data_IF_152914748463
#
_entry.id   IF_152914748463
#
_cell.length_a   1.000
_cell.length_b   1.000
_cell.length_c   1.000
_cell.angle_alpha   90.00
_cell.angle_beta   90.00
_cell.angle_gamma   90.00
#
_symmetry.space_group_name_H-M   'P 1'
#
loop_
_entity.id
_entity.type
_entity.pdbx_description
1 polymer ?
#
# COMPACT_ATOMS: atom_id res chain seq x y z
N UNK A 1 -6.39 -13.21 14.58
CA UNK A 1 -5.54 -13.31 13.42
C UNK A 1 -4.11 -12.94 13.78
N UNK A 2 -3.24 -13.41 12.84
CA UNK A 2 -1.66 -13.03 12.89
C UNK A 2 -1.55 -11.73 12.38
N UNK A 3 -1.47 -10.57 12.70
CA UNK A 3 -0.81 -9.10 11.52
C UNK A 3 0.29 -9.03 12.16
N UNK A 4 1.23 -9.39 13.06
CA UNK A 4 2.18 -9.38 13.18
C UNK A 4 3.49 -8.73 11.64
N UNK A 5 3.11 -9.82 10.91
CA UNK A 5 3.96 -9.42 9.31
C UNK A 5 3.74 -8.31 8.68
N UNK A 6 2.33 -8.04 8.68
CA UNK A 6 1.39 -6.74 7.84
C UNK A 6 2.32 -5.19 8.83
N UNK A 7 2.32 -5.28 9.92
CA UNK A 7 3.58 -4.02 10.91
C UNK A 7 4.54 -4.49 10.56
N UNK A 8 5.23 -5.16 10.54
CA UNK A 8 6.53 -5.37 10.53
C UNK A 8 6.94 -4.77 8.68
N UNK A 9 6.73 -5.12 7.66
CA UNK A 9 6.58 -4.51 6.69
C UNK A 9 6.29 -2.94 6.42
N UNK A 10 4.82 -2.74 7.09
CA UNK A 10 4.96 -1.56 7.51
C UNK A 10 5.90 0.18 8.00
N UNK A 11 6.23 -1.07 9.26
CA UNK A 11 7.21 -0.26 9.56
C UNK A 11 8.67 0.01 8.98
N UNK A 12 9.15 -1.18 8.05
CA UNK A 12 9.87 -1.21 7.33
C UNK A 12 9.64 -0.46 5.92
N UNK A 13 8.85 -0.55 5.59
CA UNK A 13 8.63 0.54 4.53
C UNK A 13 8.10 2.02 4.48
N UNK A 14 7.14 2.11 5.51
CA UNK A 14 6.74 3.29 5.41
C UNK A 14 7.08 4.20 6.36
N UNK A 15 6.80 3.56 8.15
CA UNK A 15 6.65 4.24 8.93
C UNK A 15 8.50 5.00 9.46
N UNK A 16 9.22 4.27 9.30
CA UNK A 16 10.71 4.67 9.45
C UNK A 16 10.98 5.85 8.63
N UNK A 17 10.73 5.59 7.39
CA UNK A 17 11.15 6.59 6.62
C UNK A 17 10.69 8.02 6.58
N UNK A 18 9.55 8.60 7.67
CA UNK A 18 8.84 9.68 8.24
C UNK A 18 9.57 10.63 6.86
N UNK A 19 9.35 11.94 6.53
CA UNK A 19 9.50 12.78 5.52
C UNK A 19 11.06 12.85 5.08
N UNK A 20 11.33 11.50 4.78
CA UNK A 20 12.69 11.56 4.52
C UNK A 20 12.71 11.22 2.59
N UNK A 21 11.55 11.25 2.27
CA UNK A 21 11.20 10.92 0.76
C UNK A 21 9.91 12.25 0.51
N UNK A 22 9.77 12.22 -1.05
CA UNK A 22 8.38 12.64 -1.38
C UNK A 22 7.51 11.84 -1.41
N UNK A 23 6.14 11.95 -1.08
CA UNK A 23 5.41 11.18 -1.15
C UNK A 23 5.54 9.99 -2.43
N UNK A 24 5.82 10.63 -3.53
CA UNK A 24 5.69 9.95 -4.83
C UNK A 24 7.04 8.68 -4.92
N UNK A 25 8.37 8.89 -4.40
CA UNK A 25 9.55 8.42 -4.06
C UNK A 25 8.93 7.13 -3.03
N UNK A 26 8.75 7.55 -2.13
CA UNK A 26 8.00 6.82 -0.76
C UNK A 26 7.32 5.38 -1.52
N UNK A 27 6.15 5.97 -2.31
CA UNK A 27 5.28 5.18 -3.07
C UNK A 27 6.28 4.10 -4.10
N UNK A 28 6.88 5.12 -4.73
CA UNK A 28 8.02 3.80 -5.78
C UNK A 28 8.47 2.82 -4.88
N UNK A 29 9.44 3.16 -3.73
CA UNK A 29 9.82 2.48 -3.17
C UNK A 29 9.65 1.31 -2.31
N UNK A 30 8.08 1.62 -1.69
CA UNK A 30 7.61 1.08 -0.81
C UNK A 30 6.16 -0.45 -2.10
N UNK A 31 6.33 -0.06 -3.03
CA UNK A 31 5.15 -0.71 -3.96
C UNK A 31 5.85 -1.00 -5.09
N UNK A 32 7.14 -0.25 -5.71
CA UNK A 32 7.62 -0.44 -7.21
C UNK A 32 7.17 0.48 -7.92
N UNK A 33 5.79 1.28 -8.10
CA UNK A 33 5.35 2.47 -8.91
C UNK A 33 4.76 3.37 -7.87
N UNK A 34 4.34 4.71 -8.18
CA UNK A 34 3.82 5.47 -8.35
C UNK A 34 2.66 5.28 -7.75
N UNK A 35 1.74 6.18 -7.04
CA UNK A 35 0.55 5.97 -6.28
C UNK A 35 -0.46 5.79 -7.29
N UNK A 36 -0.93 4.82 -7.64
CA UNK A 36 -1.71 4.27 -8.82
C UNK A 36 -3.57 3.76 -7.76
N UNK A 37 -4.60 4.71 -8.63
CA UNK A 37 -6.17 4.52 -8.22
C UNK A 37 -6.12 3.18 -8.25
N UNK A 38 -6.15 2.38 -9.76
CA UNK A 38 -6.22 1.05 -9.87
C UNK A 38 -6.30 0.47 -8.47
N UNK A 39 -5.58 0.25 -7.64
CA UNK A 39 -5.22 -0.85 -7.08
C UNK A 39 -6.54 -0.83 -5.39
N UNK A 40 -7.29 0.64 -5.42
CA UNK A 40 -8.16 0.82 -4.84
C UNK A 40 -9.39 0.14 -6.10
N UNK A 41 -9.67 0.86 -6.91
CA UNK A 41 -10.55 0.36 -7.63
C UNK A 41 -10.71 -1.31 -7.59
N UNK A 42 -10.05 -1.88 -8.09
CA UNK A 42 -10.09 -3.51 -8.14
C UNK A 42 -10.54 -3.57 -6.72
N UNK A 43 -9.86 -3.21 -5.33
CA UNK A 43 -10.42 -3.82 -4.16
C UNK A 43 -11.78 -3.83 -3.81
N UNK A 44 -12.42 -2.29 -4.40
CA UNK A 44 -13.89 -2.22 -4.51
C UNK A 44 -14.93 -3.23 -5.18
N UNK A 45 -14.33 -3.48 -6.35
CA UNK A 45 -14.93 -4.25 -7.24
C UNK A 45 -14.42 -5.81 -7.00
N UNK A 46 -13.65 -6.01 -6.17
CA UNK A 46 -13.53 -7.33 -5.13
C UNK A 46 -14.22 -7.42 -4.05
N UNK A 47 -14.76 -6.41 -3.38
CA UNK A 47 -15.16 -6.50 -2.37
C UNK A 47 -16.81 -6.35 -2.68
N UNK A 48 -17.55 -5.54 -3.13
CA UNK A 48 -18.44 -5.04 -3.58
C UNK A 48 -19.59 -5.51 -4.30
N UNK A 49 -18.71 -6.27 -5.74
CA UNK A 49 -19.49 -6.86 -7.08
C UNK A 49 -19.28 -7.77 -7.13
N UNK A 50 -19.07 -9.00 -6.27
CA UNK A 50 -18.86 -10.47 -6.22
C UNK A 50 -19.87 -11.10 -6.79
N UNK A 51 -19.79 -11.63 -8.62
CA UNK A 51 -20.79 -12.19 -9.10
C UNK A 51 -21.46 -11.46 -10.42
N UNK A 52 -21.46 -9.88 -10.13
CA UNK A 52 -21.25 -9.46 -11.66
C UNK A 52 -20.13 -10.00 -12.93
#
# INVERSE_FOLDING_TARGET
GELSPVFNWLRERIWTQGSRWTTDELCRRASGEPLNPAHFRRHLEARYLPGA
#
